data_IF_415827265913
#
_entry.id   IF_415827265913
#
_cell.length_a   1.000
_cell.length_b   1.000
_cell.length_c   1.000
_cell.angle_alpha   90.00
_cell.angle_beta   90.00
_cell.angle_gamma   90.00
#
_symmetry.space_group_name_H-M   'P 1'
#
loop_
_entity.id
_entity.type
_entity.pdbx_description
1 polymer ?
#
# COMPACT_ATOMS: atom_id res chain seq x y z
N UNK A 1 -20.72 -3.56 -5.19
CA UNK A 1 -19.34 -2.81 -4.92
C UNK A 1 -19.76 -1.16 -4.97
N UNK A 2 -19.95 -0.32 -3.98
CA UNK A 2 -20.70 1.35 -3.93
C UNK A 2 -18.52 1.77 -4.30
N UNK A 3 -18.43 3.01 -4.62
CA UNK A 3 -17.29 3.86 -4.94
C UNK A 3 -17.29 4.36 -3.45
N UNK A 4 -15.88 4.31 -2.84
CA UNK A 4 -16.39 5.80 -1.56
C UNK A 4 -16.00 6.54 -2.44
N UNK A 5 -16.25 7.54 -1.75
CA UNK A 5 -15.88 8.83 -2.08
C UNK A 5 -15.02 9.56 -0.70
N UNK A 6 -14.13 10.02 -1.70
CA UNK A 6 -13.02 10.44 -0.80
C UNK A 6 -12.87 12.05 -1.10
N UNK A 7 -13.28 13.03 -0.15
CA UNK A 7 -13.54 14.31 -0.49
C UNK A 7 -14.24 14.37 -2.10
N UNK A 8 -14.74 16.19 -2.18
CA UNK A 8 -15.90 16.30 -3.16
C UNK A 8 -15.08 15.84 -4.82
N UNK A 9 -13.86 15.48 -5.08
CA UNK A 9 -13.52 15.09 -6.62
C UNK A 9 -12.74 13.70 -6.47
N UNK A 10 -13.03 13.16 -5.50
CA UNK A 10 -12.54 11.76 -5.60
C UNK A 10 -13.22 10.34 -5.19
N UNK A 11 -13.10 9.34 -6.12
CA UNK A 11 -13.76 8.19 -5.71
C UNK A 11 -13.18 6.89 -6.07
N UNK A 12 -13.00 5.96 -4.93
CA UNK A 12 -12.20 4.96 -4.79
C UNK A 12 -12.83 3.81 -4.97
N UNK A 13 -13.14 2.51 -5.48
CA UNK A 13 -13.56 1.38 -5.56
C UNK A 13 -12.24 0.31 -5.49
N UNK A 14 -12.17 -0.84 -4.50
CA UNK A 14 -11.59 -1.62 -4.14
C UNK A 14 -12.39 -3.08 -4.05
N UNK A 15 -12.06 -4.27 -4.57
CA UNK A 15 -12.62 -5.53 -4.26
C UNK A 15 -11.47 -6.36 -4.35
N UNK A 16 -12.18 -7.74 -3.20
CA UNK A 16 -10.83 -8.92 -3.23
C UNK A 16 -11.54 -10.07 -3.62
N UNK A 17 -11.55 -10.95 -4.21
CA UNK A 17 -11.98 -12.07 -4.17
C UNK A 17 -11.61 -13.46 -4.61
N UNK A 18 -11.37 -14.53 -3.82
CA UNK A 18 -11.19 -15.68 -3.43
C UNK A 18 -10.88 -16.73 -4.89
N UNK A 19 -11.75 -16.39 -5.60
CA UNK A 19 -11.93 -17.24 -7.07
C UNK A 19 -12.30 -18.58 -6.89
N UNK A 20 -11.38 -19.51 -7.62
CA UNK A 20 -11.58 -20.83 -7.31
C UNK A 20 -10.03 -21.21 -6.80
N UNK A 21 -9.41 -20.38 -5.72
CA UNK A 21 -8.69 -20.81 -4.71
C UNK A 21 -9.18 -21.14 -3.70
N UNK A 22 -8.49 -21.94 -2.72
CA UNK A 22 -8.88 -21.95 -1.35
C UNK A 22 -8.99 -20.73 -0.47
N UNK A 23 -7.49 -20.43 -0.21
CA UNK A 23 -7.43 -19.17 -0.07
C UNK A 23 -7.29 -17.66 -0.62
N UNK A 24 -7.69 -16.57 -0.03
CA UNK A 24 -7.14 -15.87 -0.75
C UNK A 24 -5.83 -14.90 0.33
N UNK A 25 -4.82 -15.12 -0.50
CA UNK A 25 -3.58 -14.55 -0.32
C UNK A 25 -3.23 -13.25 -0.63
N UNK A 26 -4.07 -12.62 -1.41
CA UNK A 26 -4.32 -10.97 -1.69
C UNK A 26 -4.80 -10.07 -0.20
N UNK A 27 -4.13 -8.67 -0.56
CA UNK A 27 -4.62 -8.13 0.28
C UNK A 27 -4.62 -6.64 -0.31
N UNK A 28 -5.79 -5.04 0.19
CA UNK A 28 -5.51 -4.23 -0.24
C UNK A 28 -6.20 -3.51 0.82
N UNK A 29 -5.48 -1.93 0.82
CA UNK A 29 -6.26 -0.87 1.44
C UNK A 29 -6.51 0.60 0.86
N UNK A 30 -7.39 0.89 1.14
CA UNK A 30 -7.79 2.47 0.99
C UNK A 30 -7.25 2.94 1.83
N UNK A 31 -6.48 3.86 1.91
CA UNK A 31 -6.21 5.24 3.22
C UNK A 31 -5.89 6.05 2.85
N UNK A 32 -6.96 7.13 3.28
CA UNK A 32 -7.16 8.35 3.24
C UNK A 32 -6.69 9.12 4.58
N UNK A 33 -5.67 10.11 4.66
CA UNK A 33 -5.17 10.28 5.35
C UNK A 33 -5.16 12.31 5.56
N UNK A 34 -6.24 12.81 6.68
CA UNK A 34 -5.98 14.13 6.75
C UNK A 34 -5.06 14.73 6.94
N UNK A 35 -4.38 15.92 6.35
CA UNK A 35 -3.16 16.83 6.34
C UNK A 35 -3.64 18.52 6.97
N UNK A 36 -2.46 18.91 7.18
CA UNK A 36 -3.02 20.47 7.19
C UNK A 36 -2.66 20.98 5.39
N UNK A 37 -1.83 20.40 4.88
CA UNK A 37 -1.65 20.66 3.51
C UNK A 37 -3.18 20.22 2.97
N UNK A 38 -3.73 19.15 3.21
CA UNK A 38 -4.60 18.47 2.45
C UNK A 38 -4.84 16.77 2.54
N UNK A 39 -5.40 16.70 2.06
CA UNK A 39 -5.72 14.84 1.61
C UNK A 39 -4.42 14.36 0.91
N UNK A 40 -3.86 13.25 1.46
CA UNK A 40 -2.94 12.07 1.24
C UNK A 40 -3.61 10.87 1.56
N UNK A 41 -3.74 10.38 -0.18
CA UNK A 41 -4.18 8.92 0.00
C UNK A 41 -3.28 8.01 -1.07
N UNK A 42 -2.93 6.73 0.50
CA UNK A 42 -2.83 5.74 -0.27
C UNK A 42 -3.52 4.54 -0.71
N UNK A 43 -3.28 3.98 -1.80
CA UNK A 43 -3.99 2.80 -2.51
C UNK A 43 -3.06 2.01 -2.92
N UNK A 44 -3.23 0.22 -2.17
CA UNK A 44 -2.05 -0.05 -2.50
C UNK A 44 -2.61 -1.93 -2.24
N UNK A 45 -2.43 -2.47 -3.45
CA UNK A 45 -2.54 -4.06 -3.49
C UNK A 45 -1.25 -4.72 -3.33
N UNK A 46 -1.49 -6.13 -2.93
CA UNK A 46 -0.23 -7.21 -2.47
C UNK A 46 -0.94 -8.49 -2.83
N UNK A 47 -0.39 -9.65 -3.90
CA UNK A 47 -0.60 -10.40 -3.84
C UNK A 47 0.48 -11.54 -3.29
N UNK A 48 0.09 -11.88 -2.26
CA UNK A 48 0.93 -13.04 -1.09
C UNK A 48 1.04 -14.55 -2.05
N UNK A 49 2.42 -14.88 -1.69
CA UNK A 49 2.66 -16.52 -2.06
C UNK A 49 3.42 -16.99 -1.24
N UNK A 50 3.42 -18.39 -0.66
CA UNK A 50 3.91 -19.21 0.40
C UNK A 50 3.04 -20.45 0.86
N UNK A 51 2.23 -20.70 0.53
CA UNK A 51 0.85 -21.59 1.14
C UNK A 51 0.58 -21.40 1.94
N UNK A 52 -0.63 -21.75 2.45
CA UNK A 52 -1.34 -22.38 3.82
C UNK A 52 -1.62 -20.42 3.96
N UNK A 53 -1.34 -20.05 4.93
CA UNK A 53 -1.53 -18.40 5.67
C UNK A 53 -0.15 -17.84 5.34
N UNK A 54 0.88 -18.49 4.85
CA UNK A 54 2.26 -17.59 5.16
C UNK A 54 2.45 -16.45 3.53
N UNK A 55 1.37 -16.56 2.38
CA UNK A 55 1.26 -15.92 1.88
C UNK A 55 0.02 -14.31 2.05
N UNK A 56 -0.96 -14.51 3.24
CA UNK A 56 -1.50 -13.83 3.52
C UNK A 56 -0.75 -12.84 3.89
N UNK A 57 -0.33 -13.41 5.33
CA UNK A 57 0.48 -12.50 6.39
C UNK A 57 1.57 -11.92 5.31
N UNK A 58 2.33 -12.41 4.65
CA UNK A 58 3.17 -11.03 3.55
C UNK A 58 2.33 -9.80 3.02
N UNK A 59 1.30 -10.16 2.54
CA UNK A 59 0.45 -9.35 1.65
C UNK A 59 0.21 -8.07 3.17
N UNK A 60 -0.23 -8.70 4.05
CA UNK A 60 -0.27 -7.86 5.08
C UNK A 60 0.66 -7.26 5.84
N UNK A 61 1.66 -7.26 5.79
CA UNK A 61 2.72 -6.97 6.93
C UNK A 61 3.13 -5.75 5.62
N UNK A 62 3.39 -6.12 4.42
CA UNK A 62 3.57 -5.36 3.35
C UNK A 62 3.03 -4.23 3.16
N UNK A 63 1.96 -4.07 3.17
CA UNK A 63 0.80 -2.57 3.34
C UNK A 63 0.52 -2.62 4.38
N UNK A 64 0.65 -3.17 5.68
CA UNK A 64 1.11 -2.48 7.05
C UNK A 64 2.10 -1.55 6.96
N UNK A 65 3.48 -2.10 7.01
CA UNK A 65 4.73 -1.25 7.07
C UNK A 65 4.50 0.36 5.81
N UNK A 66 3.91 0.29 4.64
CA UNK A 66 3.71 0.97 3.59
C UNK A 66 2.44 2.09 4.24
N UNK A 67 1.62 1.89 4.79
CA UNK A 67 0.53 2.21 5.50
C UNK A 67 1.43 3.44 6.99
N UNK A 68 2.01 2.28 7.42
CA UNK A 68 3.06 3.21 8.76
C UNK A 68 3.47 3.93 7.77
N UNK A 69 4.70 4.12 6.95
CA UNK A 69 5.25 5.01 6.30
C UNK A 69 4.54 5.93 5.64
N UNK A 70 3.26 5.85 4.96
CA UNK A 70 1.90 7.50 4.79
C UNK A 70 1.92 7.97 6.03
N UNK A 71 1.24 7.26 6.98
CA UNK A 71 0.94 7.92 8.19
C UNK A 71 1.84 8.29 8.81
N UNK A 72 3.30 8.41 8.98
CA UNK A 72 4.45 8.81 9.79
C UNK A 72 4.83 10.09 8.52
N UNK A 73 4.43 9.81 7.13
CA UNK A 73 4.57 11.24 6.50
C UNK A 73 3.22 12.56 6.75
N UNK A 74 2.19 11.66 6.85
CA UNK A 74 1.19 13.02 7.17
C UNK A 74 1.36 13.29 8.78
N UNK A 75 1.68 12.77 9.92
CA UNK A 75 2.42 13.53 11.35
C UNK A 75 3.59 14.45 10.67
N UNK A 76 4.59 13.85 10.03
CA UNK A 76 5.29 14.70 9.78
C UNK A 76 4.96 16.27 9.07
N UNK A 77 3.89 16.65 8.35
CA UNK A 77 3.64 17.29 7.76
C UNK A 77 2.66 18.29 8.65
N UNK A 78 1.87 17.83 9.96
CA UNK A 78 1.53 18.17 10.83
C UNK A 78 2.48 18.84 11.69
N UNK A 79 4.00 18.43 12.09
CA UNK A 79 5.28 19.13 12.72
C UNK A 79 5.26 20.25 12.24
N UNK A 80 4.92 20.71 10.64
CA UNK A 80 5.55 21.75 10.41
C UNK A 80 6.93 21.42 9.82
N UNK A 81 7.48 20.60 9.95
CA UNK A 81 8.67 20.53 9.25
C UNK A 81 9.13 20.01 7.50
N UNK A 82 10.20 20.85 7.22
CA UNK A 82 10.09 20.41 5.80
C UNK A 82 9.56 19.09 4.95
N UNK A 83 8.94 19.16 4.12
CA UNK A 83 8.32 17.42 3.83
C UNK A 83 9.48 17.84 2.86
N UNK A 84 9.73 15.86 2.49
CA UNK A 84 10.19 15.24 1.70
C UNK A 84 9.17 14.82 0.40
N UNK A 85 9.82 14.36 -0.50
CA UNK A 85 9.09 14.26 -1.82
C UNK A 85 8.13 12.77 -1.80
N UNK A 86 7.06 12.70 -2.18
CA UNK A 86 5.75 11.25 -2.33
C UNK A 86 7.38 10.27 -2.70
N UNK A 87 8.03 10.20 -3.84
CA UNK A 87 8.92 8.81 -4.26
C UNK A 87 9.63 8.45 -3.09
N UNK A 88 10.34 9.65 -1.96
CA UNK A 88 10.48 8.77 -0.70
C UNK A 88 9.86 8.38 0.29
N UNK A 89 8.87 9.23 0.41
CA UNK A 89 7.84 8.00 0.90
C UNK A 89 7.49 6.61 0.48
N UNK A 90 7.52 6.76 -0.35
CA UNK A 90 6.94 5.27 -1.38
C UNK A 90 8.28 4.43 -0.85
N UNK A 91 9.19 5.34 -1.30
CA UNK A 91 11.05 4.20 -1.47
C UNK A 91 10.99 3.97 0.52
N UNK A 92 10.75 4.59 0.95
CA UNK A 92 10.99 4.06 2.57
C UNK A 92 9.82 3.13 3.08
N UNK A 93 8.71 3.12 2.57
CA UNK A 93 8.09 2.16 3.13
C UNK A 93 7.82 0.75 2.02
N UNK A 94 8.44 0.64 0.65
CA UNK A 94 9.11 -0.48 0.31
C UNK A 94 10.07 -1.14 0.90
N UNK A 95 10.86 -0.44 1.30
CA UNK A 95 12.27 -0.66 1.68
C UNK A 95 11.51 -1.39 3.39
N UNK A 96 10.68 -0.68 3.79
CA UNK A 96 10.40 -1.19 5.09
C UNK A 96 9.56 -2.50 5.42
N UNK A 97 8.95 -2.64 4.18
CA UNK A 97 7.90 -3.75 4.23
C UNK A 97 9.12 -4.90 3.42
N UNK A 98 9.70 -4.66 2.75
CA UNK A 98 10.70 -6.18 2.52
C UNK A 98 11.45 -7.11 4.00
N UNK A 99 11.78 -5.77 4.27
CA UNK A 99 12.78 -5.87 6.00
C UNK A 99 11.53 -6.99 6.83
N UNK A 100 10.18 -6.49 7.06
CA UNK A 100 9.27 -7.02 7.60
C UNK A 100 8.76 -8.12 6.94
N UNK A 101 8.98 -8.70 5.76
CA UNK A 101 8.57 -9.71 4.95
C UNK A 101 9.87 -10.63 5.27
N UNK A 102 10.87 -10.17 4.96
CA UNK A 102 11.85 -11.09 4.60
C UNK A 102 12.50 -11.68 6.67
N UNK A 103 12.09 -11.06 7.56
CA UNK A 103 12.61 -10.83 8.91
C UNK A 103 11.27 -12.30 9.38
N UNK A 104 9.93 -11.91 8.65
CA UNK A 104 8.73 -13.48 9.16
C UNK A 104 9.13 -14.48 8.21
N UNK A 105 9.48 -14.39 7.41
CA UNK A 105 10.17 -15.69 6.50
C UNK A 105 10.85 -16.24 7.11
N UNK A 106 11.99 -15.39 7.85
CA UNK A 106 13.04 -16.68 8.68
C UNK A 106 12.34 -17.45 9.91
N UNK A 107 11.18 -17.27 10.18
CA UNK A 107 10.40 -18.13 11.19
C UNK A 107 10.12 -19.44 10.76
N UNK A 108 10.18 -20.40 11.42
CA UNK A 108 9.62 -22.11 11.25
C UNK A 108 8.11 -21.66 10.09
N UNK A 109 8.29 -22.69 9.46
CA UNK A 109 6.76 -22.64 8.87
C UNK A 109 6.61 -21.45 7.71
N UNK A 110 7.35 -20.54 7.80
CA UNK A 110 7.33 -19.33 7.14
C UNK A 110 8.32 -19.45 5.33
N UNK A 111 8.89 -19.84 5.52
CA UNK A 111 9.78 -19.84 4.84
C UNK A 111 9.40 -20.11 2.83
N UNK A 112 9.80 -19.59 2.23
CA UNK A 112 9.55 -18.98 0.41
C UNK A 112 7.73 -17.97 0.66
N UNK A 113 7.47 -17.62 1.57
CA UNK A 113 6.56 -16.11 1.87
C UNK A 113 7.26 -15.34 0.99
N UNK A 114 6.01 -14.49 0.61
CA UNK A 114 6.46 -13.18 0.00
C UNK A 114 5.31 -12.39 -0.76
N UNK A 115 5.55 -11.55 -1.12
CA UNK A 115 4.18 -10.74 -2.09
C UNK A 115 4.99 -9.99 -3.20
N UNK A 116 4.05 -9.71 -3.70
CA UNK A 116 4.06 -8.49 -4.79
C UNK A 116 3.63 -7.06 -4.02
N UNK A 117 3.59 -5.98 -4.39
CA UNK A 117 3.10 -5.11 -3.60
C UNK A 117 3.38 -3.83 -5.00
N UNK A 118 1.75 -3.44 -5.31
CA UNK A 118 1.80 -2.12 -5.79
C UNK A 118 0.98 -1.16 -5.49
N UNK A 119 1.28 0.18 -5.20
CA UNK A 119 0.39 1.44 -4.18
C UNK A 119 0.66 2.44 -5.41
N UNK A 120 -0.08 3.10 -4.71
CA UNK A 120 -0.32 4.79 -5.67
C UNK A 120 -0.54 5.86 -3.82
N UNK A 121 0.22 6.92 -4.15
CA UNK A 121 0.91 7.60 -3.34
C UNK A 121 0.31 9.07 -4.05
N UNK A 122 -0.99 9.57 -3.31
CA UNK A 122 -1.20 10.96 -3.95
C UNK A 122 -1.62 12.25 -2.56
N UNK A 123 -0.94 12.85 -3.24
CA UNK A 123 -1.23 14.24 -2.48
C UNK A 123 -1.91 15.09 -3.42
N UNK A 124 -3.36 15.54 -2.74
CA UNK A 124 -4.27 15.94 -3.16
C UNK A 124 -3.93 17.81 -3.26
N UNK A 125 -2.95 18.35 -2.42
CA UNK A 125 -2.71 20.05 -2.74
C UNK A 125 -2.14 20.47 -3.08
N UNK A 126 -1.03 19.59 -4.18
CA UNK A 126 -0.19 19.49 -4.89
C UNK A 126 -0.50 18.31 -6.40
N UNK A 127 -1.28 18.12 -6.40
CA UNK A 127 -2.03 17.10 -7.80
C UNK A 127 -1.29 16.38 -8.42
N UNK A 128 -0.38 15.67 -7.38
CA UNK A 128 0.77 15.00 -7.93
C UNK A 128 0.47 13.70 -7.07
N UNK A 129 0.64 12.46 -7.66
CA UNK A 129 1.02 11.07 -7.35
C UNK A 129 2.18 10.55 -7.95
N UNK A 130 2.99 9.42 -6.58
CA UNK A 130 3.79 8.74 -6.98
C UNK A 130 2.98 6.84 -7.05
N UNK A 131 3.54 5.78 -8.03
CA UNK A 131 3.65 4.59 -8.23
C UNK A 131 4.65 3.99 -7.80
N UNK A 132 4.32 2.75 -6.73
CA UNK A 132 5.43 1.90 -6.13
C UNK A 132 5.29 0.57 -6.62
N UNK A 133 5.84 -0.07 -7.56
CA UNK A 133 5.62 -1.44 -7.77
C UNK A 133 6.92 -2.40 -7.76
N UNK A 134 6.32 -3.54 -7.35
CA UNK A 134 7.19 -4.46 -7.22
C UNK A 134 6.47 -5.92 -7.63
N UNK A 135 6.75 -6.82 -8.32
CA UNK A 135 6.21 -8.04 -8.59
C UNK A 135 5.35 -8.34 -9.80
N UNK A 136 4.52 -8.87 -10.17
CA UNK A 136 3.30 -9.10 -11.17
C UNK A 136 1.70 -8.68 -11.23
N UNK A 137 1.75 -7.91 -9.80
CA UNK A 137 0.55 -7.24 -10.15
C UNK A 137 0.78 -5.89 -10.76
N UNK A 138 -0.35 -5.18 -11.43
CA UNK A 138 -0.30 -4.20 -12.70
C UNK A 138 -1.00 -2.58 -11.40
N UNK A 139 -0.65 -1.46 -12.51
CA UNK A 139 -1.38 -0.35 -12.16
C UNK A 139 -0.84 0.20 -13.37
N UNK A 140 -2.39 0.49 -13.81
CA UNK A 140 -2.58 1.21 -15.12
C UNK A 140 -3.30 2.75 -15.18
N UNK A 141 -2.94 3.68 -15.81
CA UNK A 141 -3.34 4.92 -16.14
C UNK A 141 -3.90 5.15 -16.76
N UNK A 142 -5.67 5.85 -16.91
CA UNK A 142 -6.29 6.16 -17.81
C UNK A 142 -6.83 7.44 -18.36
N UNK A 143 -6.49 7.96 -19.23
CA UNK A 143 -7.19 9.78 -19.39
C UNK A 143 -6.44 10.81 -20.20
N UNK A 144 -6.42 11.22 -20.63
CA UNK A 144 -5.84 12.18 -21.20
C UNK A 144 -4.42 12.48 -21.20
#
# INVERSE_FOLDING_TARGET
MEPMRIGPRLSVAAVSHVGRRQNNEDFHRVLPLETPAGLLLLLAVADGMGGLEAGEWASKLAIEALSEAARGYAEHLQSGRPAVGLARVMEKGFLLARRRVEREAERPGRRGMGTTLTAFLYADWIKEGVVGHIGDSRAYRFGP
#
